data_IF_245328796177
#
_entry.id   IF_245328796177
#
_cell.length_a   1.000
_cell.length_b   1.000
_cell.length_c   1.000
_cell.angle_alpha   90.00
_cell.angle_beta   90.00
_cell.angle_gamma   90.00
#
_symmetry.space_group_name_H-M   'P 1'
#
loop_
_entity.id
_entity.type
_entity.pdbx_description
1 polymer ?
#
# COMPACT_ATOMS: atom_id res chain seq x y z
N UNK A 1 36.54 12.97 -5.41
CA UNK A 1 35.17 13.57 -5.65
C UNK A 1 34.07 13.59 -4.12
N UNK A 2 34.55 14.90 -3.48
CA UNK A 2 33.16 15.36 -1.92
C UNK A 2 32.11 15.33 -2.94
N UNK A 3 31.72 16.03 -4.31
CA UNK A 3 30.22 16.25 -4.49
C UNK A 3 29.96 15.10 -4.26
N UNK A 4 30.12 13.73 -5.06
CA UNK A 4 29.70 12.35 -5.05
C UNK A 4 28.99 11.65 -3.85
N UNK A 5 30.24 11.85 -2.71
CA UNK A 5 29.70 11.56 -1.69
C UNK A 5 28.75 12.42 -0.63
N UNK A 6 28.64 13.45 -1.12
CA UNK A 6 27.54 14.46 -0.36
C UNK A 6 26.06 14.15 -0.99
N UNK A 7 25.95 14.11 -2.22
CA UNK A 7 25.16 13.44 -3.31
C UNK A 7 24.57 12.59 -2.88
N UNK A 8 25.17 11.17 -2.57
CA UNK A 8 25.10 9.95 -2.03
C UNK A 8 24.42 10.48 -0.51
N UNK A 9 25.00 10.64 0.27
CA UNK A 9 24.67 11.14 1.52
C UNK A 9 23.16 11.92 1.89
N UNK A 10 22.29 12.71 0.71
CA UNK A 10 21.29 13.39 0.48
C UNK A 10 20.74 12.07 0.35
N UNK A 11 21.04 11.82 -1.12
CA UNK A 11 19.99 10.85 -1.03
C UNK A 11 19.76 9.62 -0.72
N UNK A 12 20.84 9.46 0.17
CA UNK A 12 20.18 8.06 1.94
C UNK A 12 20.03 8.31 2.98
N UNK A 13 19.18 9.92 2.72
CA UNK A 13 18.51 10.44 3.74
C UNK A 13 17.03 11.11 3.80
N UNK A 14 17.04 11.25 1.86
CA UNK A 14 15.61 11.19 1.56
C UNK A 14 14.73 10.97 1.88
N UNK A 15 13.47 10.74 2.70
CA UNK A 15 12.79 9.87 2.94
C UNK A 15 11.40 9.35 1.84
N UNK A 16 11.23 8.77 1.41
CA UNK A 16 10.49 7.94 0.31
C UNK A 16 9.03 7.56 1.13
N UNK A 17 8.17 8.33 0.57
CA UNK A 17 6.78 8.36 1.12
C UNK A 17 6.20 7.43 -0.22
N UNK A 18 5.74 6.07 0.82
CA UNK A 18 4.91 5.05 -0.29
C UNK A 18 3.38 5.35 0.35
N UNK A 19 2.73 5.06 -0.03
CA UNK A 19 0.83 5.42 -0.30
C UNK A 19 0.39 4.26 -0.77
N UNK A 20 -0.75 3.18 0.02
CA UNK A 20 -1.11 1.81 0.03
C UNK A 20 -2.82 1.93 0.02
N UNK A 21 -3.47 1.63 -1.38
CA UNK A 21 -4.82 1.86 -0.78
C UNK A 21 -5.11 0.21 -1.65
N UNK A 22 -6.27 -0.42 -1.02
CA UNK A 22 -6.87 -1.37 -1.63
C UNK A 22 -8.01 -1.68 -0.88
N UNK A 23 -8.52 -2.96 -1.37
CA UNK A 23 -10.11 -3.27 -0.16
C UNK A 23 -10.11 -3.75 0.87
N UNK A 24 -10.74 -3.83 1.57
CA UNK A 24 -11.03 -4.70 3.07
C UNK A 24 -10.89 -6.43 2.86
N UNK A 25 -9.74 -6.99 3.45
CA UNK A 25 -9.38 -8.21 3.55
C UNK A 25 -8.51 -8.25 1.88
N UNK A 26 -7.79 -7.56 1.39
CA UNK A 26 -6.92 -8.01 0.60
C UNK A 26 -5.48 -8.53 0.61
N UNK A 27 -5.11 -8.63 2.13
CA UNK A 27 -3.81 -8.61 2.47
C UNK A 27 -2.87 -7.68 3.05
N UNK A 28 -3.51 -6.48 3.00
CA UNK A 28 -2.53 -5.25 3.04
C UNK A 28 -2.17 -4.96 4.14
N UNK A 29 -2.47 -5.42 5.14
CA UNK A 29 -1.94 -5.17 6.56
C UNK A 29 -0.93 -6.09 6.65
N UNK A 30 -1.02 -7.46 6.14
CA UNK A 30 -0.13 -8.50 6.32
C UNK A 30 1.09 -7.87 5.61
N UNK A 31 1.09 -7.62 4.37
CA UNK A 31 1.86 -7.31 3.40
C UNK A 31 2.81 -5.83 3.84
N UNK A 32 1.91 -4.79 4.47
CA UNK A 32 2.66 -3.93 5.50
C UNK A 32 3.58 -4.17 6.53
N UNK A 33 3.04 -5.50 7.40
CA UNK A 33 3.78 -6.16 8.30
C UNK A 33 4.82 -6.71 7.92
N UNK A 34 5.15 -7.45 6.48
CA UNK A 34 6.18 -8.05 6.06
C UNK A 34 7.16 -7.04 5.45
N UNK A 35 6.70 -6.02 4.97
CA UNK A 35 7.45 -4.86 4.55
C UNK A 35 8.67 -3.77 5.67
N UNK A 36 7.51 -4.15 6.98
CA UNK A 36 8.30 -3.97 7.93
C UNK A 36 9.03 -4.74 8.84
N UNK A 37 9.17 -6.05 8.78
CA UNK A 37 9.87 -7.16 9.38
C UNK A 37 9.27 -7.52 10.60
N UNK A 38 7.97 -7.30 10.66
CA UNK A 38 7.25 -7.29 11.98
C UNK A 38 7.14 -8.76 11.99
N UNK A 39 6.66 -9.56 11.41
CA UNK A 39 6.59 -10.99 11.37
C UNK A 39 5.03 -11.05 11.99
N UNK A 40 4.56 -11.91 11.49
CA UNK A 40 2.88 -12.19 12.03
C UNK A 40 2.44 -12.19 13.33
N UNK A 41 3.15 -12.26 14.36
CA UNK A 41 3.44 -12.20 15.98
C UNK A 41 3.86 -10.56 16.59
N UNK A 42 4.40 -10.18 15.32
CA UNK A 42 4.51 -8.57 16.39
C UNK A 42 3.46 -7.75 15.91
N UNK A 43 2.75 -7.98 17.61
CA UNK A 43 1.90 -6.67 17.20
C UNK A 43 1.99 -5.79 16.99
N UNK A 44 1.80 -5.13 15.52
CA UNK A 44 1.32 -3.33 15.37
C UNK A 44 1.75 -2.79 16.42
N UNK A 45 2.45 -2.08 16.93
CA UNK A 45 2.68 -0.96 18.09
C UNK A 45 1.78 -0.05 17.06
N UNK A 46 0.56 -0.10 17.28
CA UNK A 46 -0.39 1.05 17.18
C UNK A 46 0.27 1.76 17.56
N UNK A 47 0.22 3.70 16.59
CA UNK A 47 0.81 4.34 16.83
C UNK A 47 0.30 5.02 18.18
N UNK A 48 0.77 4.99 19.79
CA UNK A 48 -0.03 5.02 20.84
C UNK A 48 -0.88 6.55 20.76
N UNK A 49 -1.97 6.25 19.94
CA UNK A 49 -3.51 7.33 19.50
C UNK A 49 -4.02 6.59 18.91
N UNK A 50 -4.63 5.55 19.17
CA UNK A 50 -5.91 5.04 18.38
C UNK A 50 -6.65 6.08 18.69
N UNK A 51 -7.29 7.39 17.97
CA UNK A 51 -8.20 8.31 17.83
C UNK A 51 -9.05 7.90 17.09
N UNK A 52 -10.30 6.69 17.16
CA UNK A 52 -10.87 6.63 15.91
C UNK A 52 -10.56 6.59 14.71
N UNK A 53 -10.30 4.86 13.35
CA UNK A 53 -10.75 5.07 12.35
C UNK A 53 -11.73 5.77 11.94
N UNK A 54 -11.40 6.83 10.66
CA UNK A 54 -12.36 7.40 10.36
C UNK A 54 -11.56 8.34 8.84
N UNK A 55 -10.57 8.77 9.52
CA UNK A 55 -10.13 10.45 8.63
C UNK A 55 -8.89 10.62 8.75
N UNK A 56 -7.45 10.00 9.12
CA UNK A 56 -6.11 10.11 8.90
C UNK A 56 -5.55 9.13 8.79
N UNK A 57 -4.96 9.24 7.65
CA UNK A 57 -3.54 8.16 7.17
C UNK A 57 -3.14 7.58 8.17
N UNK A 58 -2.62 6.44 8.49
CA UNK A 58 -1.81 5.99 9.28
C UNK A 58 -0.14 5.48 8.26
N UNK A 59 0.81 6.11 9.47
CA UNK A 59 2.28 6.04 9.16
C UNK A 59 3.02 5.02 9.44
N UNK A 60 3.72 4.18 9.12
CA UNK A 60 4.56 3.06 9.31
C UNK A 60 5.76 2.72 9.13
N UNK A 61 6.87 2.82 9.85
CA UNK A 61 8.14 2.86 9.61
C UNK A 61 8.50 1.33 9.28
N UNK A 62 9.69 1.16 9.03
CA UNK A 62 10.60 -0.04 8.55
C UNK A 62 12.27 0.07 9.37
N UNK A 63 12.07 -0.68 9.93
CA UNK A 63 13.67 -1.13 10.62
C UNK A 63 14.83 -1.17 9.90
N UNK A 64 14.48 -2.00 8.56
CA UNK A 64 14.95 -2.11 7.51
C UNK A 64 15.44 -1.25 6.56
N UNK A 65 14.03 -0.52 6.32
CA UNK A 65 13.77 0.53 5.27
C UNK A 65 13.87 2.27 6.14
N UNK A 66 15.03 2.67 6.74
CA UNK A 66 15.06 3.32 7.55
C UNK A 66 14.42 4.82 7.21
N UNK A 67 14.76 4.97 5.79
CA UNK A 67 13.94 6.25 5.22
C UNK A 67 12.62 6.12 3.84
N UNK A 68 11.88 4.80 4.37
CA UNK A 68 10.65 4.41 3.92
C UNK A 68 9.51 4.68 4.86
N UNK A 69 8.53 5.57 4.60
CA UNK A 69 7.49 5.72 5.57
C UNK A 69 6.48 5.11 4.36
N UNK A 70 5.50 3.64 5.04
CA UNK A 70 4.40 3.69 4.29
C UNK A 70 3.10 4.06 5.29
N UNK A 71 2.29 4.23 3.91
CA UNK A 71 0.88 5.15 4.43
C UNK A 71 -0.23 4.27 4.54
N UNK A 72 -1.04 4.21 5.24
CA UNK A 72 -2.26 2.89 5.35
C UNK A 72 -3.01 4.09 4.45
N UNK A 73 -3.56 4.42 3.96
CA UNK A 73 -4.82 5.12 3.00
C UNK A 73 -6.32 4.33 3.72
N UNK A 74 -7.32 5.45 4.14
CA UNK A 74 -8.37 5.14 4.72
C UNK A 74 -8.96 4.58 3.14
N UNK A 75 -10.31 3.82 3.56
CA UNK A 75 -11.02 3.45 2.77
C UNK A 75 -12.17 4.76 1.80
N UNK A 76 -12.11 4.69 0.47
CA UNK A 76 -12.25 5.38 -0.44
C UNK A 76 -14.09 5.76 -0.31
N UNK A 77 -14.35 4.37 -0.29
CA UNK A 77 -15.86 3.88 -0.02
C UNK A 77 -16.69 4.56 1.01
N UNK A 78 -16.03 4.91 2.38
CA UNK A 78 -16.10 5.37 3.40
C UNK A 78 -16.16 7.12 3.38
N UNK A 79 -15.57 7.96 2.14
CA UNK A 79 -15.86 9.04 2.27
C UNK A 79 -17.41 9.63 1.46
N UNK A 80 -17.86 10.40 2.26
CA UNK A 80 -19.04 10.99 1.53
C UNK A 80 -18.73 12.14 0.62
N UNK A 81 -17.21 12.35 0.55
CA UNK A 81 -16.51 13.31 -0.16
C UNK A 81 -16.19 12.99 -1.39
N UNK A 82 -16.59 13.81 -2.64
CA UNK A 82 -15.75 13.76 -4.16
C UNK A 82 -14.45 13.11 -4.55
N UNK A 83 -14.06 11.99 -4.99
CA UNK A 83 -12.94 11.50 -5.02
C UNK A 83 -11.69 12.58 -5.56
N UNK A 84 -12.13 13.77 -5.93
CA UNK A 84 -10.93 14.76 -5.99
C UNK A 84 -10.50 15.50 -4.76
N UNK A 85 -11.74 15.78 -3.84
CA UNK A 85 -11.37 16.42 -2.75
C UNK A 85 -10.61 15.23 -1.80
N UNK A 86 -11.04 14.03 -1.64
CA UNK A 86 -10.21 13.20 -0.96
C UNK A 86 -8.44 12.89 -1.91
N UNK A 87 -8.55 12.92 -2.99
CA UNK A 87 -7.00 12.80 -3.16
C UNK A 87 -6.18 14.72 -2.81
N UNK A 88 -6.68 15.27 -2.63
CA UNK A 88 -5.84 16.43 -2.14
C UNK A 88 -6.19 16.47 -0.98
N UNK A 89 -7.08 16.36 -0.11
CA UNK A 89 -6.68 15.96 1.41
C UNK A 89 -5.56 15.16 1.75
N UNK A 90 -5.57 13.91 1.09
CA UNK A 90 -4.52 12.99 1.15
C UNK A 90 -3.16 13.15 0.68
N UNK A 91 -3.01 14.86 -0.04
CA UNK A 91 -1.88 14.82 -0.79
C UNK A 91 -0.81 14.20 -1.87
N UNK A 92 -1.83 13.47 -2.73
CA UNK A 92 -1.85 12.27 -3.66
C UNK A 92 0.01 12.72 -4.19
N UNK A 93 0.39 13.58 -4.31
CA UNK A 93 1.65 14.23 -5.11
C UNK A 93 2.14 13.91 -4.66
N UNK A 94 2.68 13.95 -2.99
CA UNK A 94 3.72 13.76 -2.72
C UNK A 94 4.01 12.31 -2.34
N UNK A 95 3.70 11.65 -2.80
CA UNK A 95 3.82 10.32 -2.48
C UNK A 95 4.02 8.81 -3.92
N UNK A 96 4.94 8.25 -3.63
CA UNK A 96 4.71 6.90 -4.75
C UNK A 96 3.32 5.94 -4.16
N UNK A 97 2.99 5.22 -5.09
CA UNK A 97 1.49 4.79 -5.08
C UNK A 97 1.30 3.04 -5.58
N UNK A 98 0.76 1.93 -4.66
CA UNK A 98 0.84 1.00 -4.28
C UNK A 98 -0.43 0.56 -4.25
N UNK A 99 -1.06 0.41 -5.41
CA UNK A 99 -2.55 -0.82 -4.90
C UNK A 99 -2.44 -2.01 -4.84
N UNK A 100 -3.13 -2.27 -3.92
CA UNK A 100 -3.34 -4.10 -3.08
C UNK A 100 -4.54 -4.30 -3.75
N UNK A 101 -4.39 -5.51 -4.29
CA UNK A 101 -5.37 -6.24 -5.08
C UNK A 101 -5.56 -7.95 -4.50
N UNK A 102 -6.61 -8.86 -4.36
CA UNK A 102 -6.90 -10.02 -4.54
C UNK A 102 -7.88 -10.33 -5.34
N UNK A 103 -7.83 -11.70 -5.59
CA UNK A 103 -9.36 -11.96 -6.39
C UNK A 103 -9.26 -12.09 -7.62
N UNK A 104 -9.67 -10.38 -7.28
CA UNK A 104 -10.43 -9.72 -8.65
C UNK A 104 -10.16 -7.88 -7.97
N UNK A 105 -10.36 -7.06 -9.15
CA UNK A 105 -9.88 -5.99 -9.25
C UNK A 105 -11.50 -5.29 -9.28
N UNK A 106 -11.70 -4.42 -8.36
CA UNK A 106 -12.97 -3.68 -7.77
C UNK A 106 -12.78 -2.63 -8.48
N UNK A 107 -13.90 -1.27 -8.47
CA UNK A 107 -14.16 -0.07 -9.09
C UNK A 107 -13.30 1.08 -8.41
N UNK A 108 -13.10 0.89 -6.99
CA UNK A 108 -11.99 1.40 -6.55
C UNK A 108 -10.43 1.61 -7.19
N UNK A 109 -10.22 0.38 -7.30
CA UNK A 109 -9.12 -0.37 -7.95
C UNK A 109 -8.83 0.55 -9.25
N UNK A 110 -10.02 0.78 -10.09
CA UNK A 110 -9.80 1.28 -11.64
C UNK A 110 -9.80 3.01 -11.19
N UNK A 111 -11.06 3.07 -10.71
CA UNK A 111 -10.88 4.78 -9.94
C UNK A 111 -9.42 4.97 -9.52
N UNK A 112 -8.86 4.39 -8.60
CA UNK A 112 -7.75 5.08 -7.86
C UNK A 112 -6.64 4.85 -9.05
N UNK A 113 -6.44 4.04 -9.88
CA UNK A 113 -5.78 3.66 -11.14
C UNK A 113 -5.84 5.00 -12.24
N UNK A 114 -6.90 4.88 -12.71
CA UNK A 114 -7.04 6.29 -13.51
C UNK A 114 -6.85 7.77 -13.06
N UNK A 115 -6.96 7.95 -11.96
CA UNK A 115 -6.52 9.47 -11.05
C UNK A 115 -5.44 9.61 -11.32
N UNK A 116 -4.59 8.58 -10.60
CA UNK A 116 -3.22 8.23 -10.57
C UNK A 116 -2.51 8.54 -12.00
N UNK A 117 -2.95 8.12 -13.07
CA UNK A 117 -2.49 8.49 -14.66
C UNK A 117 -2.95 9.79 -14.82
N UNK A 118 -4.28 10.33 -14.57
CA UNK A 118 -4.75 11.73 -14.69
C UNK A 118 -3.51 12.49 -14.42
N UNK A 119 -2.96 12.52 -12.85
CA UNK A 119 -2.27 12.67 -12.11
C UNK A 119 -0.58 13.43 -13.04
N UNK A 120 -0.72 12.22 -14.06
CA UNK A 120 0.66 12.22 -14.93
C UNK A 120 1.83 11.25 -13.79
N UNK A 121 0.86 10.61 -12.89
CA UNK A 121 2.23 9.47 -11.65
C UNK A 121 1.78 8.18 -12.04
N UNK A 122 2.94 7.52 -11.69
CA UNK A 122 3.39 6.29 -11.81
C UNK A 122 2.43 5.63 -10.25
N UNK A 123 1.99 4.51 -10.73
CA UNK A 123 1.85 3.84 -9.76
C UNK A 123 2.05 2.14 -10.06
N UNK A 124 2.07 1.14 -8.61
CA UNK A 124 2.54 -0.22 -8.83
C UNK A 124 1.07 -1.05 -8.18
N UNK A 125 0.68 -2.08 -9.07
CA UNK A 125 -0.05 -3.03 -7.83
C UNK A 125 0.50 -4.41 -7.71
N UNK A 126 0.32 -4.61 -6.74
CA UNK A 126 0.40 -6.18 -5.89
C UNK A 126 -0.98 -6.31 -5.84
N UNK A 127 -0.92 -7.84 -6.63
CA UNK A 127 -1.48 -8.82 -6.62
C UNK A 127 -1.39 -10.19 -5.23
N UNK A 128 -2.52 -9.90 -4.43
CA UNK A 128 -1.78 -10.98 -3.66
C UNK A 128 -2.53 -12.25 -2.99
N UNK A 129 -2.33 -12.82 -2.51
CA UNK A 129 -2.77 -14.23 -2.01
C UNK A 129 -3.17 -15.17 -3.74
N UNK A 130 -2.09 -14.65 -5.06
CA UNK A 130 -2.13 -15.65 -6.11
C UNK A 130 -2.22 -17.29 -5.72
N UNK A 131 -1.51 -17.64 -4.66
CA UNK A 131 -1.42 -18.80 -4.39
C UNK A 131 -3.12 -19.57 -4.46
N UNK A 132 -3.91 -18.87 -3.58
CA UNK A 132 -5.65 -19.28 -3.75
C UNK A 132 -6.20 -19.55 -4.78
N UNK A 133 -5.79 -18.34 -5.89
CA UNK A 133 -6.25 -18.09 -6.99
C UNK A 133 -5.90 -19.05 -7.59
N UNK A 134 -4.57 -19.35 -8.02
CA UNK A 134 -4.04 -20.63 -8.85
C UNK A 134 -4.19 -21.95 -7.93
N UNK A 135 -4.39 -22.32 -6.91
CA UNK A 135 -5.49 -23.55 -5.74
C UNK A 135 -7.14 -23.63 -6.50
N UNK A 136 -7.41 -22.67 -6.88
CA UNK A 136 -9.24 -22.98 -7.02
C UNK A 136 -9.10 -23.44 -8.62
N UNK A 137 -7.72 -23.11 -9.56
CA UNK A 137 -7.61 -23.91 -10.51
C UNK A 137 -7.26 -25.18 -11.15
N UNK A 138 -6.92 -25.83 -9.77
CA UNK A 138 -6.76 -27.55 -9.76
C UNK A 138 -7.06 -28.86 -10.55
N UNK A 139 -6.55 -28.96 -11.71
CA UNK A 139 -7.04 -29.98 -12.24
C UNK A 139 -7.99 -30.66 -12.20
N UNK A 140 -9.06 -31.81 -12.97
CA UNK A 140 -9.80 -32.32 -11.95
C UNK A 140 -8.85 -34.05 -11.65
N UNK A 141 -8.88 -34.56 -10.31
CA UNK A 141 -7.71 -35.54 -9.77
C UNK A 141 -8.20 -36.73 -11.09
N UNK A 142 -7.16 -36.95 -12.26
CA UNK A 142 -7.78 -38.34 -12.54
C UNK A 142 -7.78 -39.27 -11.63
N UNK A 143 -8.66 -40.03 -11.61
CA UNK A 143 -8.84 -40.84 -10.66
C UNK A 143 -8.46 -41.95 -11.79
N UNK A 144 -7.09 -42.89 -11.33
CA UNK A 144 -6.72 -43.75 -11.59
C UNK A 144 -7.36 -44.78 -10.79
N UNK A 145 -8.47 -45.75 -12.03
CA UNK A 145 -8.75 -47.02 -11.41
C UNK A 145 -8.05 -48.45 -11.81
#
# INVERSE_FOLDING_TARGET
>A
DSAIKETLKLVSKTPVNITMAGDSGNGMSTFISALRNTGHEGKASLPTGLVKATQRCASYFSSHFSNVVLWDLPDTGSATKTLENYLMEMQFNQYAFIMVASAQFSMNHVMLAKTTEDMGKKFYVVWTKLDMDLSTGALPEVQHE
#
